data_IF_614817524419
#
_entry.id   IF_614817524419
#
_cell.length_a   1.000
_cell.length_b   1.000
_cell.length_c   1.000
_cell.angle_alpha   90.00
_cell.angle_beta   90.00
_cell.angle_gamma   90.00
#
_symmetry.space_group_name_H-M   'P 1'
#
loop_
_entity.id
_entity.type
_entity.pdbx_description
1 polymer ?
#
# COMPACT_ATOMS: atom_id res chain seq x y z
N UNK A 1 21.49 -25.37 -7.50
CA UNK A 1 21.57 -26.31 -6.63
C UNK A 1 19.53 -25.43 -6.19
N UNK A 2 18.58 -26.96 -6.62
CA UNK A 2 17.29 -26.08 -6.27
C UNK A 2 16.79 -26.61 -5.19
N UNK A 3 16.41 -26.01 -4.30
CA UNK A 3 15.47 -26.18 -3.06
C UNK A 3 14.18 -25.99 -3.41
N UNK A 4 13.51 -27.15 -3.60
CA UNK A 4 11.90 -27.49 -3.65
C UNK A 4 11.68 -26.90 -2.42
N UNK A 5 10.45 -25.88 -2.18
CA UNK A 5 9.64 -26.12 -1.17
C UNK A 5 8.59 -27.30 -1.16
N UNK A 6 8.32 -27.93 0.04
CA UNK A 6 7.65 -28.99 0.29
C UNK A 6 6.28 -28.37 0.86
N UNK A 7 5.26 -28.29 0.16
CA UNK A 7 4.13 -27.71 0.88
C UNK A 7 3.66 -29.03 1.53
N UNK A 8 3.55 -29.08 3.05
CA UNK A 8 2.56 -30.22 3.80
C UNK A 8 1.02 -29.49 3.82
N UNK A 9 0.44 -30.88 2.84
CA UNK A 9 -0.96 -30.88 2.75
C UNK A 9 -1.80 -31.33 4.19
N UNK A 10 -2.11 -30.67 5.19
CA UNK A 10 -2.58 -31.22 6.24
C UNK A 10 -4.28 -31.84 5.68
N UNK A 11 -4.22 -33.67 5.74
CA UNK A 11 -5.71 -33.77 5.67
C UNK A 11 -6.58 -33.52 7.07
N UNK A 12 -7.61 -33.16 6.70
CA UNK A 12 -8.78 -33.70 7.56
C UNK A 12 -9.69 -34.61 7.64
N UNK A 13 -9.52 -35.34 8.54
CA UNK A 13 -10.65 -36.81 8.70
C UNK A 13 -12.06 -36.29 9.18
N UNK A 14 -13.04 -36.13 8.67
CA UNK A 14 -14.61 -35.98 9.37
C UNK A 14 -14.79 -37.32 9.96
N UNK A 15 -15.42 -37.31 11.00
CA UNK A 15 -15.84 -37.84 12.13
C UNK A 15 -17.23 -37.80 11.95
N UNK A 16 -18.28 -38.04 11.85
CA UNK A 16 -19.46 -38.47 11.84
C UNK A 16 -20.21 -39.32 13.87
N UNK A 17 -20.30 -38.67 14.24
CA UNK A 17 -21.58 -38.82 15.63
C UNK A 17 -22.53 -38.15 16.00
N UNK A 18 -23.43 -39.15 15.97
CA UNK A 18 -25.07 -39.18 15.97
C UNK A 18 -25.42 -38.25 17.20
N UNK A 19 -26.76 -37.93 16.28
CA UNK A 19 -28.34 -37.65 17.23
C UNK A 19 -28.26 -38.18 18.80
N UNK A 20 -28.40 -37.41 19.68
CA UNK A 20 -29.08 -38.38 20.97
C UNK A 20 -29.66 -36.65 21.67
N UNK A 21 -31.18 -36.52 21.61
CA UNK A 21 -32.51 -35.52 21.72
C UNK A 21 -31.90 -35.84 23.36
N UNK A 22 -31.71 -34.04 24.01
CA UNK A 22 -31.99 -33.56 25.31
C UNK A 22 -32.52 -32.22 25.49
N UNK A 23 -34.22 -32.45 25.57
CA UNK A 23 -34.96 -30.90 25.49
C UNK A 23 -34.25 -30.73 27.03
N UNK A 24 -33.79 -28.99 27.24
CA UNK A 24 -33.47 -28.86 28.16
C UNK A 24 -33.87 -26.88 27.88
N UNK A 25 -34.75 -26.18 28.20
CA UNK A 25 -34.93 -24.78 28.33
C UNK A 25 -33.96 -24.54 28.66
N UNK A 26 -33.16 -23.65 27.72
CA UNK A 26 -31.86 -22.60 27.95
C UNK A 26 -32.22 -21.28 27.98
N UNK A 27 -32.12 -20.59 28.71
CA UNK A 27 -32.47 -18.99 28.92
C UNK A 27 -31.76 -18.52 27.36
N UNK A 28 -32.50 -17.65 26.44
CA UNK A 28 -31.57 -16.71 25.99
C UNK A 28 -30.41 -15.88 26.38
N UNK A 29 -29.83 -16.03 26.87
CA UNK A 29 -29.09 -14.58 27.66
C UNK A 29 -28.74 -13.62 26.04
N UNK A 30 -29.02 -12.95 25.88
CA UNK A 30 -28.52 -11.96 25.05
C UNK A 30 -27.74 -11.48 25.14
N UNK A 31 -26.65 -11.75 24.23
CA UNK A 31 -25.29 -11.41 24.25
C UNK A 31 -25.52 -10.30 23.47
N UNK A 32 -24.77 -9.25 24.69
CA UNK A 32 -24.76 -6.99 24.15
C UNK A 32 -23.44 -7.51 22.88
N UNK A 33 -24.28 -7.28 21.84
CA UNK A 33 -23.49 -6.99 21.15
C UNK A 33 -22.38 -6.16 21.48
N UNK A 34 -21.08 -6.65 21.40
CA UNK A 34 -19.74 -5.56 21.76
C UNK A 34 -20.22 -4.45 20.08
N UNK A 35 -20.36 -3.17 21.59
CA UNK A 35 -20.01 -1.80 20.58
C UNK A 35 -18.64 -1.80 19.69
N UNK A 36 -18.44 -2.55 18.49
CA UNK A 36 -17.17 -1.93 17.87
C UNK A 36 -16.98 -0.59 17.96
N UNK A 37 -16.14 -0.22 19.07
CA UNK A 37 -15.67 1.25 18.79
C UNK A 37 -15.60 1.40 17.03
N UNK A 38 -15.74 1.83 16.29
CA UNK A 38 -15.44 2.30 15.08
C UNK A 38 -14.23 3.29 14.90
N UNK A 39 -13.17 2.83 15.55
CA UNK A 39 -11.63 3.76 15.03
C UNK A 39 -12.30 3.90 13.88
N UNK A 40 -12.12 5.45 13.86
CA UNK A 40 -12.24 6.46 12.43
C UNK A 40 -10.97 5.71 11.25
N UNK A 41 -11.64 5.53 10.24
CA UNK A 41 -10.63 4.93 9.26
C UNK A 41 -9.69 5.89 8.95
N UNK A 42 -8.48 5.46 9.02
CA UNK A 42 -7.33 6.37 9.03
C UNK A 42 -7.51 6.85 7.91
N UNK A 43 -7.50 8.09 7.64
CA UNK A 43 -7.52 8.62 6.34
C UNK A 43 -6.59 9.95 5.91
N UNK A 44 -6.43 10.44 5.13
CA UNK A 44 -5.60 11.43 4.32
C UNK A 44 -6.26 12.28 3.56
N UNK A 45 -6.29 13.98 3.94
CA UNK A 45 -6.88 14.54 3.07
C UNK A 45 -6.52 15.31 2.35
N UNK A 46 -6.57 15.12 0.38
CA UNK A 46 -6.30 15.21 -0.25
C UNK A 46 -6.69 16.71 -0.86
N UNK A 47 -6.01 17.63 -0.31
CA UNK A 47 -6.77 19.51 -0.60
C UNK A 47 -6.53 19.82 -2.04
N UNK A 48 -7.10 20.62 -1.86
CA UNK A 48 -7.56 21.44 -3.43
C UNK A 48 -5.57 22.67 -3.42
N UNK A 49 -5.15 22.62 -4.59
CA UNK A 49 -4.35 23.89 -4.78
C UNK A 49 -4.37 24.24 -6.31
N UNK A 50 -4.13 25.12 -6.66
CA UNK A 50 -4.12 25.84 -8.16
C UNK A 50 -2.53 25.85 -8.41
N UNK A 51 -1.63 25.17 -7.83
CA UNK A 51 -0.53 25.56 -7.79
C UNK A 51 -0.23 24.12 -8.49
N UNK A 52 1.13 24.02 -9.86
CA UNK A 52 1.47 21.91 -10.16
C UNK A 52 2.58 22.41 -10.12
N UNK A 53 3.35 21.28 -9.31
CA UNK A 53 4.76 20.92 -9.02
C UNK A 53 4.72 20.28 -10.46
N UNK A 54 6.27 20.36 -10.64
CA UNK A 54 7.38 19.90 -11.94
C UNK A 54 7.62 18.83 -11.01
N UNK A 55 7.13 17.88 -12.14
CA UNK A 55 7.81 16.41 -11.43
C UNK A 55 9.30 15.81 -11.97
N UNK A 56 10.27 16.13 -10.89
CA UNK A 56 11.26 16.10 -11.14
C UNK A 56 12.27 15.53 -10.44
N UNK A 57 11.77 14.70 -9.47
CA UNK A 57 12.42 14.39 -8.16
C UNK A 57 13.09 15.30 -6.98
N UNK A 58 12.51 16.65 -7.06
CA UNK A 58 12.76 17.48 -5.98
C UNK A 58 11.22 18.27 -5.36
N UNK A 59 11.39 17.92 -4.02
CA UNK A 59 10.38 19.10 -3.51
C UNK A 59 10.87 20.46 -3.15
N UNK A 60 11.28 21.13 -4.10
CA UNK A 60 11.64 22.17 -3.93
C UNK A 60 10.33 23.12 -4.14
N UNK A 61 9.50 22.90 -5.17
CA UNK A 61 7.96 23.12 -5.59
C UNK A 61 7.66 24.08 -4.38
N UNK A 62 6.79 24.99 -4.42
CA UNK A 62 6.28 25.97 -3.12
C UNK A 62 5.15 25.21 -2.67
N UNK A 63 4.25 24.57 -3.36
CA UNK A 63 2.88 24.25 -3.42
C UNK A 63 3.41 22.55 -1.98
N UNK A 64 4.36 22.01 -2.30
CA UNK A 64 4.79 20.93 -1.18
C UNK A 64 4.90 21.58 0.18
N UNK A 65 4.83 22.74 0.48
CA UNK A 65 5.21 23.65 1.90
C UNK A 65 3.82 24.01 2.20
N UNK A 66 2.80 23.70 1.37
CA UNK A 66 1.43 23.97 1.70
C UNK A 66 0.28 23.55 2.10
N UNK A 67 0.77 21.62 1.30
CA UNK A 67 -0.21 20.61 1.69
C UNK A 67 0.12 19.88 2.91
N UNK A 68 -0.94 19.15 3.45
CA UNK A 68 -0.73 18.37 4.40
C UNK A 68 0.50 17.23 4.35
N UNK A 69 0.67 16.57 5.25
CA UNK A 69 1.82 15.72 5.35
C UNK A 69 1.67 14.40 6.07
N UNK A 70 1.75 13.44 5.88
CA UNK A 70 1.64 11.84 6.42
C UNK A 70 3.19 11.96 6.86
N UNK A 71 3.24 12.00 8.64
CA UNK A 71 4.76 12.32 8.90
C UNK A 71 4.86 11.16 10.50
N UNK A 72 5.98 10.21 10.24
CA UNK A 72 5.39 9.64 12.22
C UNK A 72 4.23 8.48 11.83
N UNK A 73 3.15 8.46 10.72
CA UNK A 73 2.18 7.38 10.84
C UNK A 73 2.76 5.98 9.73
N UNK A 74 3.95 6.20 9.90
CA UNK A 74 4.15 4.65 9.34
C UNK A 74 5.27 3.81 10.27
N UNK A 75 5.00 2.59 10.36
CA UNK A 75 5.15 1.22 11.20
C UNK A 75 5.50 0.22 10.56
N UNK A 76 6.40 -0.67 11.04
CA UNK A 76 6.79 -2.33 10.94
C UNK A 76 5.75 -2.89 11.16
N UNK A 77 4.46 -2.90 10.52
CA UNK A 77 3.06 -3.78 10.98
C UNK A 77 3.46 -5.76 12.04
N UNK A 78 5.22 -5.50 11.29
CA UNK A 78 5.23 -6.98 11.47
C UNK A 78 6.33 -7.26 12.80
N UNK A 79 7.31 -6.15 13.31
CA UNK A 79 8.09 -5.88 14.10
C UNK A 79 7.81 -4.69 14.92
N UNK A 80 8.73 -4.56 16.18
CA UNK A 80 8.41 -3.87 16.69
C UNK A 80 8.99 -2.71 17.07
N UNK A 81 10.76 -2.75 16.11
CA UNK A 81 11.30 -1.47 16.23
C UNK A 81 10.49 -0.20 15.36
N UNK A 82 11.38 1.11 15.66
CA UNK A 82 10.84 1.85 15.00
C UNK A 82 11.15 2.28 13.61
N UNK A 83 10.06 2.84 12.59
CA UNK A 83 10.32 2.52 11.63
C UNK A 83 11.08 3.64 11.04
N UNK A 84 11.92 3.79 10.14
CA UNK A 84 12.64 5.03 9.25
C UNK A 84 11.75 5.87 8.79
N UNK A 85 12.18 7.21 8.97
CA UNK A 85 11.70 8.11 8.33
C UNK A 85 10.98 8.17 6.99
N UNK A 86 9.58 7.92 6.90
CA UNK A 86 8.62 7.95 5.86
C UNK A 86 7.80 9.19 5.39
N UNK A 87 7.72 10.38 4.78
CA UNK A 87 6.95 11.40 4.79
C UNK A 87 6.02 11.16 3.35
N UNK A 88 4.66 11.12 3.75
CA UNK A 88 3.76 11.41 2.15
C UNK A 88 3.22 12.69 2.15
N UNK A 89 3.22 13.21 1.16
CA UNK A 89 2.38 14.58 0.37
C UNK A 89 1.62 14.33 -0.66
N UNK A 90 0.02 14.37 -0.45
CA UNK A 90 -0.51 14.53 -1.61
C UNK A 90 -1.54 15.77 -1.40
N UNK A 91 -1.86 15.96 -2.52
CA UNK A 91 -2.75 17.39 -3.08
C UNK A 91 -3.61 16.69 -4.58
N UNK A 92 -4.23 17.82 -4.78
CA UNK A 92 -4.96 17.62 -6.40
C UNK A 92 -4.86 19.05 -6.72
N UNK A 93 -5.16 19.24 -7.71
CA UNK A 93 -5.27 20.85 -8.32
C UNK A 93 -6.52 20.85 -9.62
N UNK A 94 -7.34 19.82 -9.37
CA UNK A 94 -8.69 19.64 -9.97
C UNK A 94 -8.39 18.79 -11.67
N UNK A 95 -7.29 18.38 -11.97
CA UNK A 95 -7.08 17.81 -12.94
C UNK A 95 -6.25 16.55 -12.67
N UNK A 96 -5.09 16.84 -12.07
CA UNK A 96 -4.18 15.85 -11.21
C UNK A 96 -4.51 15.68 -10.01
N UNK A 97 -4.30 14.27 -9.53
CA UNK A 97 -3.65 13.95 -8.42
C UNK A 97 -2.32 13.81 -8.26
N UNK A 98 -1.30 14.79 -7.17
CA UNK A 98 -0.51 14.78 -7.06
C UNK A 98 0.63 13.95 -5.94
N UNK A 99 1.46 13.72 -6.33
CA UNK A 99 1.68 12.89 -4.59
C UNK A 99 3.38 13.15 -4.25
N UNK A 100 3.98 12.99 -3.50
CA UNK A 100 5.60 12.74 -3.24
C UNK A 100 5.64 12.20 -1.44
N UNK A 101 6.53 11.25 -2.28
CA UNK A 101 7.28 10.63 -0.91
C UNK A 101 8.71 11.60 -0.56
N UNK A 102 9.36 11.72 0.29
CA UNK A 102 10.70 11.98 1.48
C UNK A 102 10.51 10.87 2.33
N UNK A 103 11.79 10.08 2.04
CA UNK A 103 12.04 8.62 2.76
C UNK A 103 13.57 8.91 3.04
N UNK A 104 13.87 8.67 4.44
CA UNK A 104 14.97 8.60 5.15
C UNK A 104 15.69 6.90 5.10
N UNK A 105 16.80 6.85 4.54
CA UNK A 105 17.57 5.49 4.21
C UNK A 105 18.91 5.78 4.40
N UNK A 106 19.47 4.66 5.53
CA UNK A 106 20.72 5.04 4.83
C UNK A 106 21.54 4.17 4.16
N UNK A 107 20.62 3.42 3.55
CA UNK A 107 21.80 1.93 2.70
C UNK A 107 20.61 1.99 1.36
N UNK A 108 20.42 3.23 0.33
CA UNK A 108 19.42 2.58 -0.77
C UNK A 108 20.14 1.84 -1.47
N UNK A 109 18.77 0.31 -1.77
CA UNK A 109 19.34 -1.04 -2.25
C UNK A 109 18.60 0.05 -4.12
N UNK A 110 19.31 0.13 -4.96
CA UNK A 110 18.47 0.38 -6.27
C UNK A 110 19.30 -0.69 -7.43
N UNK A 111 18.97 -1.28 -8.25
CA UNK A 111 19.35 -1.90 -9.03
C UNK A 111 19.84 -0.85 -10.39
N UNK A 112 20.69 -0.68 -10.90
CA UNK A 112 20.96 0.07 -12.17
C UNK A 112 20.34 -0.81 -13.38
N UNK A 113 20.11 -2.17 -13.83
CA UNK A 113 19.72 -2.69 -14.72
C UNK A 113 18.34 -2.88 -14.97
N UNK A 114 17.33 -1.78 -15.54
CA UNK A 114 16.41 -1.78 -15.66
C UNK A 114 15.88 -3.39 -16.25
N UNK A 115 14.64 -3.97 -16.19
CA UNK A 115 14.21 -4.69 -16.92
C UNK A 115 12.78 -4.64 -17.57
N UNK A 116 12.67 -5.08 -18.92
CA UNK A 116 11.33 -4.65 -19.26
C UNK A 116 10.19 -5.28 -19.29
N UNK A 117 10.32 -6.25 -18.11
CA UNK A 117 9.19 -6.61 -17.48
C UNK A 117 8.39 -5.73 -16.21
N UNK A 118 9.73 -4.74 -15.66
CA UNK A 118 10.07 -4.53 -14.56
C UNK A 118 9.84 -4.71 -13.62
N UNK A 119 10.46 -6.29 -13.48
CA UNK A 119 10.73 -6.66 -11.95
C UNK A 119 12.05 -6.40 -10.87
N UNK A 120 12.56 -5.12 -11.80
CA UNK A 120 13.57 -4.72 -10.92
C UNK A 120 12.81 -4.35 -10.27
N UNK A 121 11.79 -3.63 -10.08
CA UNK A 121 11.31 -2.92 -8.98
C UNK A 121 11.21 -3.77 -7.63
N UNK A 122 10.86 -5.24 -7.73
CA UNK A 122 10.86 -6.24 -6.85
C UNK A 122 11.83 -6.67 -6.05
N UNK A 123 12.76 -6.39 -6.31
CA UNK A 123 14.20 -6.45 -5.27
C UNK A 123 15.02 -5.40 -5.09
N UNK A 124 14.31 -4.02 -5.07
CA UNK A 124 14.97 -2.85 -4.26
C UNK A 124 13.79 -1.75 -3.57
N UNK A 125 14.76 -1.03 -2.82
CA UNK A 125 13.62 0.26 -2.33
C UNK A 125 12.51 0.58 -3.31
N UNK A 126 11.69 1.20 -2.27
CA UNK A 126 10.44 1.47 -3.35
C UNK A 126 9.39 2.09 -2.36
N UNK A 127 8.34 3.18 -2.93
CA UNK A 127 7.46 3.25 -2.38
C UNK A 127 5.89 2.83 -3.31
N UNK A 128 5.18 2.69 -2.39
CA UNK A 128 3.88 1.98 -3.38
C UNK A 128 2.36 2.58 -2.25
N UNK A 129 1.90 3.18 -3.66
CA UNK A 129 0.48 3.49 -4.02
C UNK A 129 -0.70 2.02 -4.17
N UNK A 130 -1.78 2.34 -3.42
CA UNK A 130 -2.68 1.14 -3.61
C UNK A 130 -3.79 1.65 -3.76
N UNK A 131 -4.96 1.53 -5.12
CA UNK A 131 -5.81 2.39 -5.44
C UNK A 131 -7.08 1.08 -5.09
N UNK A 132 -8.56 1.15 -4.34
CA UNK A 132 -9.35 0.40 -4.41
C UNK A 132 -10.33 1.06 -4.73
N UNK A 133 -11.55 1.11 -5.09
CA UNK A 133 -13.01 1.72 -5.47
C UNK A 133 -13.73 1.29 -4.92
N UNK A 134 -14.28 2.70 -3.95
CA UNK A 134 -15.21 2.82 -2.86
C UNK A 134 -14.59 2.46 -1.32
N UNK A 135 -15.62 3.14 -0.22
CA UNK A 135 -15.11 2.47 0.61
C UNK A 135 -15.30 1.28 1.45
N UNK A 136 -14.31 0.70 2.26
CA UNK A 136 -14.01 -0.61 2.70
C UNK A 136 -14.80 -0.79 3.59
N UNK A 137 -16.13 -1.03 3.25
CA UNK A 137 -16.88 -1.38 4.74
C UNK A 137 -16.15 -2.39 5.82
N UNK A 138 -16.05 -3.12 5.83
CA UNK A 138 -15.00 -4.19 6.68
C UNK A 138 -13.80 -4.59 6.15
N UNK A 139 -12.84 -5.00 6.95
CA UNK A 139 -11.53 -5.52 6.94
C UNK A 139 -11.64 -7.17 6.61
N UNK A 140 -11.96 -7.52 5.69
CA UNK A 140 -11.72 -9.01 5.36
C UNK A 140 -11.06 -9.19 4.36
N UNK A 141 -10.52 -10.48 4.55
CA UNK A 141 -9.45 -11.04 3.68
C UNK A 141 -9.92 -11.68 2.67
N UNK A 142 -10.77 -11.68 2.27
CA UNK A 142 -11.69 -12.07 1.61
C UNK A 142 -13.17 -10.45 0.45
N UNK A 143 -12.63 -11.06 -0.75
CA UNK A 143 -13.84 -9.94 -1.38
C UNK A 143 -13.20 -8.40 -1.45
N UNK A 144 -12.23 -8.36 -1.60
CA UNK A 144 -11.75 -6.92 -2.49
C UNK A 144 -12.15 -7.47 -3.97
N UNK A 145 -12.44 -6.23 -4.11
CA UNK A 145 -12.76 -5.85 -5.96
C UNK A 145 -11.40 -6.19 -6.86
N UNK A 146 -11.21 -5.51 -7.60
CA UNK A 146 -10.01 -5.28 -8.89
C UNK A 146 -9.80 -4.39 -8.29
N UNK A 147 -8.22 -3.87 -7.89
CA UNK A 147 -8.04 -2.86 -7.14
C UNK A 147 -6.49 -2.92 -8.12
N UNK A 148 -5.26 -2.12 -8.08
CA UNK A 148 -4.35 -1.31 -8.22
C UNK A 148 -3.19 -1.16 -7.72
N UNK A 149 -2.29 -1.13 -8.22
CA UNK A 149 -0.72 -0.89 -7.28
C UNK A 149 0.36 -0.23 -8.50
N UNK A 150 0.85 0.83 -7.69
CA UNK A 150 1.99 1.29 -8.01
C UNK A 150 3.14 1.51 -7.27
N UNK A 151 3.98 0.81 -8.26
CA UNK A 151 5.24 0.99 -6.71
C UNK A 151 6.46 1.51 -7.60
N UNK A 152 7.37 2.44 -7.03
CA UNK A 152 8.21 3.25 -7.71
C UNK A 152 9.45 3.24 -6.80
N UNK A 153 10.66 3.18 -7.79
CA UNK A 153 11.90 3.27 -6.98
C UNK A 153 12.00 4.49 -6.60
N UNK A 154 13.45 4.19 -6.23
CA UNK A 154 14.64 5.74 -6.17
C UNK A 154 14.61 6.64 -7.30
N UNK A 155 14.58 5.76 -8.25
CA UNK A 155 15.25 6.62 -9.86
C UNK A 155 13.59 7.19 -10.38
N UNK A 156 12.56 6.27 -10.25
CA UNK A 156 10.70 7.40 -10.45
C UNK A 156 10.55 5.90 -11.51
N UNK A 157 11.34 4.81 -11.51
CA UNK A 157 10.84 4.13 -12.49
C UNK A 157 9.87 2.91 -12.02
N UNK A 158 8.41 2.44 -12.44
CA UNK A 158 7.27 2.17 -12.03
C UNK A 158 7.36 0.91 -12.57
N UNK A 159 6.68 0.01 -11.59
CA UNK A 159 5.87 -1.38 -11.68
C UNK A 159 4.63 -1.05 -11.40
N UNK A 160 3.63 -0.87 -12.23
CA UNK A 160 2.23 -0.63 -12.04
C UNK A 160 1.34 -1.67 -12.39
N UNK A 161 0.16 -2.25 -12.19
CA UNK A 161 -0.28 -3.02 -12.33
C UNK A 161 -2.13 -3.47 -11.64
N UNK A 162 -3.12 -3.87 -12.64
CA UNK A 162 -3.85 -4.50 -11.57
C UNK A 162 -3.84 -5.98 -10.92
N UNK A 163 -4.86 -6.13 -9.51
CA UNK A 163 -5.15 -7.15 -8.99
C UNK A 163 -6.37 -7.46 -8.62
N UNK A 164 -6.96 -8.86 -9.54
CA UNK A 164 -7.95 -9.52 -9.19
C UNK A 164 -7.44 -9.99 -7.68
N UNK A 165 -8.39 -10.02 -6.74
CA UNK A 165 -8.34 -10.68 -5.18
C UNK A 165 -8.60 -12.05 -5.68
N UNK A 166 -7.79 -12.57 -5.00
CA UNK A 166 -6.24 -12.68 -3.94
C UNK A 166 -5.23 -13.10 -4.63
N UNK A 167 -4.00 -11.95 -5.24
CA UNK A 167 -2.66 -11.86 -5.67
C UNK A 167 -2.80 -12.67 -7.03
N UNK A 168 -4.07 -12.62 -7.59
CA UNK A 168 -4.20 -12.10 -9.43
C UNK A 168 -3.67 -10.86 -10.21
N UNK A 169 -2.31 -10.64 -10.49
CA UNK A 169 -1.67 -9.90 -10.70
C UNK A 169 -1.94 -9.80 -12.22
N UNK A 170 -1.76 -8.90 -13.12
CA UNK A 170 -1.76 -8.21 -14.65
C UNK A 170 -0.94 -6.94 -14.29
N UNK A 171 0.63 -7.81 -14.84
CA UNK A 171 1.90 -6.09 -14.67
C UNK A 171 2.07 -6.14 -16.04
N UNK A 172 0.77 -6.31 -17.08
CA UNK A 172 0.75 -5.73 -18.51
C UNK A 172 -0.44 -4.76 -18.35
N UNK A 173 -0.99 -4.34 -17.35
CA UNK A 173 -1.60 -2.93 -16.99
C UNK A 173 -1.20 -2.24 -16.94
N UNK A 174 -1.12 -0.92 -17.44
CA UNK A 174 -0.63 0.42 -17.07
C UNK A 174 -1.74 1.39 -16.64
N UNK A 175 -1.17 2.50 -15.69
CA UNK A 175 -2.04 3.85 -15.27
C UNK A 175 -1.95 4.63 -16.22
N UNK A 176 -2.73 4.98 -16.80
CA UNK A 176 -2.91 6.24 -17.77
C UNK A 176 -2.26 7.20 -17.11
N UNK A 177 -1.31 7.85 -17.88
CA UNK A 177 -1.12 9.29 -17.85
C UNK A 177 -0.17 9.36 -16.27
N UNK A 178 0.31 8.44 -15.61
CA UNK A 178 0.49 8.33 -14.54
C UNK A 178 2.18 8.67 -15.19
N UNK A 179 3.06 10.25 -14.45
CA UNK A 179 4.08 10.26 -14.51
C UNK A 179 4.78 10.34 -12.98
N UNK A 180 6.07 9.91 -13.01
CA UNK A 180 6.96 9.65 -11.59
C UNK A 180 8.38 10.18 -12.04
N UNK A 181 8.74 11.16 -10.85
CA UNK A 181 10.53 11.30 -10.91
C UNK A 181 10.99 10.60 -9.62
N UNK A 182 12.14 10.01 -9.24
CA UNK A 182 12.51 9.61 -8.42
C UNK A 182 14.20 10.36 -7.71
N UNK A 183 14.73 10.61 -6.83
CA UNK A 183 16.14 11.15 -7.12
C UNK A 183 17.13 10.50 -5.72
N UNK A 184 17.79 10.00 -6.03
CA UNK A 184 18.38 9.68 -4.55
C UNK A 184 19.22 10.89 -3.77
N UNK A 185 19.26 10.99 -2.58
CA UNK A 185 19.80 11.96 -1.95
C UNK A 185 20.88 11.54 -0.70
N UNK A 186 21.51 12.33 -0.05
CA UNK A 186 22.13 12.26 1.02
C UNK A 186 22.05 11.62 2.03
N UNK A 187 20.58 11.28 2.30
CA UNK A 187 19.83 11.18 3.54
C UNK A 187 18.49 10.07 2.91
N UNK A 188 18.50 9.49 2.36
CA UNK A 188 18.19 8.47 1.44
C UNK A 188 17.53 8.70 -0.09
N UNK A 189 15.89 8.95 -0.52
CA UNK A 189 15.40 9.25 -1.75
C UNK A 189 13.91 10.18 -1.59
N UNK A 190 13.91 10.78 -2.51
CA UNK A 190 12.79 11.53 -2.81
C UNK A 190 11.63 10.34 -4.38
N UNK A 191 10.39 10.45 -4.19
CA UNK A 191 9.93 10.00 -5.41
C UNK A 191 8.74 11.02 -5.48
N UNK A 192 8.49 11.79 -6.65
CA UNK A 192 6.98 12.48 -6.58
C UNK A 192 6.55 12.19 -8.23
N UNK A 193 5.44 12.17 -8.22
CA UNK A 193 4.55 11.93 -9.21
C UNK A 193 2.98 12.73 -9.71
N UNK A 194 2.44 12.11 -10.42
CA UNK A 194 0.71 12.87 -10.94
C UNK A 194 0.25 11.89 -11.47
N UNK A 195 -1.06 12.01 -11.05
CA UNK A 195 -2.07 10.69 -12.18
C UNK A 195 -3.13 11.64 -12.51
N UNK A 196 -3.61 12.10 -13.33
CA UNK A 196 -4.98 12.15 -14.14
C UNK A 196 -6.03 12.01 -13.27
N UNK A 197 -6.97 13.30 -12.52
CA UNK A 197 -7.95 12.57 -11.64
C UNK A 197 -9.10 11.92 -12.90
N UNK A 198 -8.96 11.83 -14.48
CA UNK A 198 -9.93 11.12 -14.79
C UNK A 198 -9.52 9.64 -14.66
N UNK A 199 -8.23 9.08 -14.91
CA UNK A 199 -7.55 8.09 -15.04
C UNK A 199 -8.02 7.17 -13.79
N UNK A 200 -8.21 8.11 -12.91
CA UNK A 200 -8.71 7.58 -11.42
C UNK A 200 -10.28 7.47 -11.27
N UNK A 201 -11.06 8.29 -12.04
CA UNK A 201 -12.46 8.05 -12.08
C UNK A 201 -13.02 7.08 -13.08
N UNK A 202 -12.28 7.31 -14.08
CA UNK A 202 -12.56 6.06 -15.47
C UNK A 202 -12.23 4.83 -15.03
N UNK A 203 -11.59 4.41 -13.59
CA UNK A 203 -11.62 2.99 -12.77
C UNK A 203 -12.39 3.29 -11.88
N UNK A 204 -13.54 3.84 -11.88
CA UNK A 204 -14.32 4.43 -10.49
C UNK A 204 -13.68 3.81 -9.24
N UNK A 205 -12.46 4.55 -9.22
CA UNK A 205 -11.88 4.40 -7.79
C UNK A 205 -12.37 6.17 -6.70
N UNK A 206 -12.61 7.02 -7.33
CA UNK A 206 -12.84 8.14 -6.66
C UNK A 206 -14.47 7.78 -6.53
N UNK A 207 -15.10 7.86 -5.43
CA UNK A 207 -16.63 7.70 -5.00
C UNK A 207 -16.93 8.75 -3.78
N UNK A 208 -17.94 9.76 -4.29
CA UNK A 208 -18.46 10.54 -3.10
C UNK A 208 -17.33 11.42 -2.38
N UNK A 209 -16.18 11.99 -3.09
CA UNK A 209 -14.70 12.28 -3.04
C UNK A 209 -13.84 11.52 -2.39
N UNK A 210 -14.08 9.77 -2.14
CA UNK A 210 -13.37 9.31 -1.26
C UNK A 210 -13.04 8.20 -1.92
N UNK A 211 -11.49 7.98 -1.97
CA UNK A 211 -10.75 7.00 -2.74
C UNK A 211 -10.36 5.79 -1.68
N UNK A 212 -10.16 4.80 -1.63
CA UNK A 212 -9.39 3.57 -0.85
C UNK A 212 -8.17 3.83 -1.07
N UNK A 213 -7.19 3.82 -0.10
CA UNK A 213 -5.78 3.99 -0.66
C UNK A 213 -4.79 3.24 0.11
N UNK A 214 -4.05 2.59 0.25
CA UNK A 214 -2.61 2.32 1.10
C UNK A 214 -1.45 2.71 0.39
N UNK A 215 -0.78 3.21 1.62
CA UNK A 215 0.03 3.85 1.15
C UNK A 215 1.74 2.79 1.82
N UNK A 216 2.25 2.66 1.54
CA UNK A 216 3.71 1.80 1.63
C UNK A 216 5.00 1.69 1.22
N UNK A 217 6.13 1.13 1.99
CA UNK A 217 7.20 1.18 1.64
C UNK A 217 8.17 -0.21 2.07
N UNK A 218 8.42 -0.58 0.36
CA UNK A 218 9.99 -1.99 0.89
C UNK A 218 10.88 -1.42 0.93
N UNK A 219 11.76 -1.71 2.45
CA UNK A 219 12.50 -1.06 2.66
C UNK A 219 13.87 -2.58 2.14
N UNK A 220 14.38 -2.24 1.28
CA UNK A 220 15.48 -3.26 1.15
C UNK A 220 16.98 -2.84 2.10
N UNK A 221 17.79 -3.89 2.79
CA UNK A 221 19.19 -3.33 3.01
C UNK A 221 20.13 -4.44 2.45
N UNK A 222 21.38 -4.02 2.71
CA UNK A 222 22.74 -4.81 1.69
C UNK A 222 22.98 -6.02 2.58
N UNK A 223 23.25 -7.00 2.41
CA UNK A 223 23.15 -8.12 3.18
C UNK A 223 24.36 -7.84 3.93
N UNK A 224 25.25 -8.75 5.00
CA UNK A 224 26.25 -8.17 5.82
C UNK A 224 27.63 -9.32 5.27
N UNK A 225 26.64 -10.25 4.45
CA UNK A 225 27.82 -11.11 3.32
C UNK A 225 27.69 -11.25 2.29
N UNK A 226 28.09 -11.05 1.07
CA UNK A 226 28.43 -10.99 -0.80
C UNK A 226 27.76 -12.04 -0.75
N UNK A 227 26.43 -11.94 -1.44
CA UNK A 227 25.91 -13.18 -2.33
C UNK A 227 24.85 -13.77 -1.36
N UNK A 228 24.63 -13.24 -0.15
CA UNK A 228 23.51 -13.11 0.26
C UNK A 228 22.12 -12.39 -0.39
N UNK A 229 20.53 -12.54 0.06
CA UNK A 229 19.70 -12.25 -1.03
C UNK A 229 19.54 -10.74 0.20
N UNK A 230 19.22 -9.76 -0.26
CA UNK A 230 18.80 -8.36 0.33
C UNK A 230 17.94 -8.81 1.86
N UNK A 231 17.95 -7.84 2.50
CA UNK A 231 17.00 -8.23 4.04
C UNK A 231 15.90 -7.11 3.16
N UNK A 232 14.52 -7.72 3.35
CA UNK A 232 13.62 -6.87 2.67
C UNK A 232 12.28 -6.51 4.02
N UNK A 233 11.94 -5.96 4.30
CA UNK A 233 11.45 -5.36 5.26
C UNK A 233 10.08 -4.34 5.09
N UNK A 234 9.20 -4.26 5.48
CA UNK A 234 7.49 -4.01 4.87
C UNK A 234 7.12 -2.85 6.10
N UNK A 235 6.65 -1.51 5.72
CA UNK A 235 6.68 0.05 6.15
C UNK A 235 5.31 0.08 5.78
N UNK A 236 4.24 0.27 6.39
CA UNK A 236 2.71 1.13 5.98
C UNK A 236 2.09 1.67 7.25
N UNK A 237 1.56 2.46 6.53
CA UNK A 237 0.62 3.88 6.85
C UNK A 237 -0.57 3.23 7.68
N UNK A 238 -1.38 1.87 7.12
CA UNK A 238 -2.29 1.33 8.02
C UNK A 238 -2.08 0.20 8.28
N UNK A 239 -1.60 -0.31 9.96
CA UNK A 239 -1.07 -1.44 10.02
C UNK A 239 -2.04 -2.84 9.55
N UNK A 240 -2.05 -3.43 8.46
CA UNK A 240 -3.03 -4.70 7.66
C UNK A 240 -3.22 -5.87 9.07
N UNK A 241 -2.89 -5.53 10.26
CA UNK A 241 -3.94 -6.51 11.04
C UNK A 241 -3.42 -8.21 10.56
N UNK A 242 -2.74 -8.24 9.89
CA UNK A 242 -2.37 -9.78 9.34
C UNK A 242 -1.16 -10.18 10.26
N UNK A 243 -1.15 -11.77 10.55
CA UNK A 243 -0.08 -12.65 11.46
C UNK A 243 1.45 -12.70 10.54
N UNK A 244 1.11 -12.53 9.25
CA UNK A 244 2.60 -12.94 8.34
C UNK A 244 2.20 -11.61 7.19
N UNK A 245 3.35 -11.11 7.02
CA UNK A 245 3.21 -10.20 5.84
C UNK A 245 2.24 -9.72 4.68
N UNK A 246 1.41 -9.06 4.61
CA UNK A 246 0.94 -8.58 3.54
C UNK A 246 -0.16 -7.85 3.24
N UNK A 247 0.38 -6.72 2.45
CA UNK A 247 -0.51 -5.37 1.94
C UNK A 247 -1.68 -5.85 0.88
N UNK A 248 -1.99 -6.77 0.50
CA UNK A 248 -3.32 -6.85 -0.24
C UNK A 248 -4.16 -7.78 0.30
N UNK A 249 -4.54 -6.61 1.39
CA UNK A 249 -5.65 -7.36 2.09
C UNK A 249 -6.47 -6.18 2.10
N UNK A 250 -7.77 -5.74 2.73
CA UNK A 250 -8.53 -4.74 2.47
C UNK A 250 -7.92 -4.13 3.89
N UNK A 251 -7.60 -4.82 4.85
CA UNK A 251 -7.32 -4.25 6.26
C UNK A 251 -5.99 -3.44 6.13
N UNK A 252 -5.61 -3.66 4.99
CA UNK A 252 -3.90 -2.53 4.92
C UNK A 252 -4.55 -1.19 4.45
N UNK A 253 -5.78 -0.75 3.68
CA UNK A 253 -6.36 0.46 3.26
C UNK A 253 -6.68 1.21 4.20
N UNK A 254 -6.58 2.83 4.04
CA UNK A 254 -7.40 3.74 4.54
C UNK A 254 -7.92 4.70 3.57
N UNK A 255 -8.50 6.09 3.55
CA UNK A 255 -9.28 6.60 2.77
C UNK A 255 -8.19 8.04 2.09
N UNK A 256 -8.21 8.65 0.66
CA UNK A 256 -8.24 9.20 0.82
C UNK A 256 -9.05 10.10 0.35
N UNK A 257 -9.32 11.23 1.10
CA UNK A 257 -10.62 12.48 0.94
C UNK A 257 -10.04 13.69 -0.21
N UNK A 258 -11.13 13.66 -0.96
CA UNK A 258 -10.43 14.33 -1.98
C UNK A 258 -11.38 15.75 -1.50
N UNK A 259 -10.64 17.14 -0.85
CA UNK A 259 -11.34 18.32 -0.71
C UNK A 259 -11.76 19.53 -2.25
N UNK A 260 -13.09 19.97 -1.88
CA UNK A 260 -13.10 20.78 -3.22
C UNK A 260 -12.45 22.15 -2.72
#
# INVERSE_FOLDING_TARGET
>A
MNKSYRFLSCAFAIAAFGLVGCSSNASVETTKAVAFNEAATPHYDVVKRDEKATIDGTLDDKVWSTVPSMSGDFSFPWDTKEAPLTVFKGYNDGTDFYFAFEVTDEDVVLDKDWKDDESTVDIEDRVELFFAGGAIDKPTTSGMPLYYGIEVDPDGRVHDYSIKYYRHFDSKWKLDGLETKGKVTDTGYIVEGKIPLKSLEDLKLINNDVMCAGVYRAEFSTPEKDGDDPIMEWISWVDPKTEEPDFHVNSSFGEFRFLK
#
